data_IF_699288506765
#
_entry.id   IF_699288506765
#
_cell.length_a   1.000
_cell.length_b   1.000
_cell.length_c   1.000
_cell.angle_alpha   90.00
_cell.angle_beta   90.00
_cell.angle_gamma   90.00
#
_symmetry.space_group_name_H-M   'P 1'
#
loop_
_entity.id
_entity.type
_entity.pdbx_description
1 polymer ?
#
# COMPACT_ATOMS: atom_id res chain seq x y z
N UNK A 1 6.51 -27.31 10.41
CA UNK A 1 5.65 -26.16 10.12
C UNK A 1 4.86 -26.54 9.13
N UNK A 2 3.74 -26.96 8.55
CA UNK A 2 3.53 -27.32 7.16
C UNK A 2 3.07 -26.20 6.21
N UNK A 3 3.42 -25.89 5.08
CA UNK A 3 3.65 -24.60 4.24
C UNK A 3 2.40 -24.30 3.85
N UNK A 4 2.68 -22.92 4.53
CA UNK A 4 1.04 -22.24 4.28
C UNK A 4 1.05 -21.87 2.88
N UNK A 5 0.72 -22.93 1.91
CA UNK A 5 0.42 -22.24 0.52
C UNK A 5 -1.02 -22.22 0.50
N UNK A 6 -1.24 -20.81 -0.10
CA UNK A 6 -2.45 -20.08 -0.48
C UNK A 6 -2.90 -20.14 -1.88
N UNK A 7 -1.58 -20.53 -2.70
CA UNK A 7 -1.97 -21.01 -3.80
C UNK A 7 -0.91 -21.79 -4.43
N UNK A 8 -1.48 -22.77 -5.54
CA UNK A 8 -0.63 -23.54 -5.92
C UNK A 8 -0.01 -23.36 -6.98
N UNK A 9 0.94 -23.68 -7.61
CA UNK A 9 1.82 -22.97 -8.71
C UNK A 9 1.50 -22.83 -9.73
N UNK A 10 0.61 -23.73 -10.43
CA UNK A 10 -0.46 -23.96 -11.37
C UNK A 10 -1.48 -22.56 -11.22
N UNK A 11 -2.30 -22.47 -9.77
CA UNK A 11 -3.31 -21.47 -10.22
C UNK A 11 -2.46 -20.05 -9.92
N UNK A 12 -1.69 -19.72 -9.21
CA UNK A 12 -0.74 -18.78 -9.41
C UNK A 12 -0.14 -18.22 -10.99
N UNK A 13 0.31 -19.23 -11.72
CA UNK A 13 0.18 -18.84 -13.46
C UNK A 13 -0.29 -18.30 -13.96
N UNK A 14 -1.55 -18.74 -13.59
CA UNK A 14 -3.32 -18.88 -14.34
C UNK A 14 -3.57 -17.60 -13.64
N UNK A 15 -3.77 -17.00 -12.57
CA UNK A 15 -4.29 -15.53 -11.85
C UNK A 15 -2.97 -14.68 -12.48
N UNK A 16 -1.78 -14.93 -12.86
CA UNK A 16 -0.81 -13.95 -12.92
C UNK A 16 -1.18 -13.68 -14.67
N UNK A 17 -1.14 -14.43 -15.55
CA UNK A 17 -1.35 -14.85 -16.91
C UNK A 17 -2.88 -14.01 -17.57
N UNK A 18 -3.79 -14.10 -16.35
CA UNK A 18 -5.22 -13.19 -16.13
C UNK A 18 -5.08 -11.81 -15.76
N UNK A 19 -3.69 -11.03 -15.45
CA UNK A 19 -3.83 -9.90 -14.98
C UNK A 19 -3.88 -8.81 -16.34
N UNK A 20 -4.39 -7.75 -16.07
CA UNK A 20 -5.03 -7.13 -17.35
C UNK A 20 -5.27 -5.39 -16.91
N UNK A 21 -5.09 -4.58 -18.26
CA UNK A 21 -5.17 -3.19 -17.48
C UNK A 21 -6.58 -2.97 -17.82
N UNK A 22 -7.83 -2.10 -17.25
CA UNK A 22 -8.93 -1.72 -17.36
C UNK A 22 -9.32 -0.42 -17.27
N UNK A 23 -10.31 0.29 -18.30
CA UNK A 23 -10.88 1.71 -18.03
C UNK A 23 -10.94 1.87 -17.11
N UNK A 24 -10.86 3.01 -16.81
CA UNK A 24 -11.41 3.72 -15.80
C UNK A 24 -13.05 3.75 -15.33
N UNK A 25 -13.31 3.69 -15.89
CA UNK A 25 -15.16 3.55 -16.18
C UNK A 25 -15.46 2.45 -15.46
N UNK A 26 -14.67 1.24 -15.65
CA UNK A 26 -14.84 -0.26 -15.50
C UNK A 26 -13.83 -0.52 -13.77
N UNK A 27 -13.18 0.50 -13.31
CA UNK A 27 -12.87 -0.11 -11.87
C UNK A 27 -13.91 0.42 -10.97
N UNK A 28 -13.68 -1.07 -10.00
CA UNK A 28 -15.09 -1.60 -9.31
C UNK A 28 -16.39 -2.27 -9.95
N UNK A 29 -16.19 -2.59 -11.45
CA UNK A 29 -16.99 -3.75 -11.86
C UNK A 29 -16.51 -4.78 -11.75
N UNK A 30 -17.38 -6.08 -11.52
CA UNK A 30 -17.50 -7.24 -11.23
C UNK A 30 -16.47 -8.22 -12.16
N UNK A 31 -16.18 -7.89 -13.08
CA UNK A 31 -14.57 -8.41 -13.31
C UNK A 31 -13.29 -7.55 -12.84
N UNK A 32 -13.44 -6.47 -12.90
CA UNK A 32 -12.18 -5.42 -11.78
C UNK A 32 -12.35 -6.01 -10.71
N UNK A 33 -13.61 -6.20 -10.03
CA UNK A 33 -13.19 -6.81 -8.58
C UNK A 33 -12.57 -8.01 -8.31
N UNK A 34 -13.19 -9.30 -9.75
CA UNK A 34 -12.63 -10.36 -9.61
C UNK A 34 -10.72 -10.74 -9.95
N UNK A 35 -9.93 -9.43 -10.32
CA UNK A 35 -9.35 -9.53 -10.54
C UNK A 35 -7.79 -8.48 -9.66
N UNK A 36 -9.32 -7.69 -8.49
CA UNK A 36 -9.25 -7.13 -7.12
C UNK A 36 -8.14 -8.56 -6.44
N UNK A 37 -9.11 -9.11 -6.54
CA UNK A 37 -9.43 -10.64 -5.62
C UNK A 37 -7.99 -11.45 -6.28
N UNK A 38 -7.77 -12.10 -7.00
CA UNK A 38 -6.70 -12.19 -7.59
C UNK A 38 -5.46 -11.89 -7.28
N UNK A 39 -5.39 -10.25 -7.34
CA UNK A 39 -4.36 -9.27 -7.11
C UNK A 39 -3.68 -9.74 -5.12
N UNK A 40 -4.65 -9.81 -4.60
CA UNK A 40 -4.85 -9.73 -3.26
C UNK A 40 -4.17 -11.29 -2.97
N UNK A 41 -4.77 -12.55 -3.39
CA UNK A 41 -4.53 -13.83 -3.16
C UNK A 41 -2.52 -13.74 -3.53
N UNK A 42 -2.34 -13.04 -5.17
CA UNK A 42 -0.81 -13.38 -5.29
C UNK A 42 0.10 -12.61 -4.44
N UNK A 43 -0.77 -10.80 -3.72
CA UNK A 43 0.20 -10.35 -2.66
C UNK A 43 0.25 -11.02 -1.85
N UNK A 44 -0.55 -11.55 -1.25
CA UNK A 44 -0.42 -12.38 0.24
C UNK A 44 0.73 -13.67 -0.13
N UNK A 45 0.40 -14.34 -1.22
CA UNK A 45 1.33 -15.51 -1.68
C UNK A 45 2.96 -14.62 -1.67
N UNK A 46 2.83 -13.64 -2.66
CA UNK A 46 4.58 -13.34 -2.39
C UNK A 46 5.05 -12.73 -0.73
N UNK A 47 4.10 -12.41 -0.56
CA UNK A 47 4.81 -11.94 1.17
C UNK A 47 5.55 -13.06 1.87
N UNK A 48 4.21 -14.48 1.87
CA UNK A 48 4.71 -15.77 2.32
C UNK A 48 5.95 -16.37 2.18
N UNK A 49 5.89 -16.29 0.58
CA UNK A 49 7.31 -16.97 -0.16
C UNK A 49 8.61 -16.01 0.66
N UNK A 50 8.31 -14.76 0.01
CA UNK A 50 9.43 -13.42 0.99
C UNK A 50 9.70 -13.85 2.31
N UNK A 51 8.68 -14.18 3.33
CA UNK A 51 9.39 -14.19 4.56
C UNK A 51 9.52 -16.14 4.66
N UNK A 52 9.16 -17.04 3.71
CA UNK A 52 9.95 -18.03 4.45
C UNK A 52 11.47 -18.39 3.88
N UNK A 53 12.20 -17.27 2.89
CA UNK A 53 13.09 -17.39 2.45
C UNK A 53 13.00 -18.59 1.46
N UNK A 54 12.23 -19.23 0.65
CA UNK A 54 12.18 -19.61 -0.03
C UNK A 54 12.13 -19.59 -1.65
N UNK A 55 11.89 -20.45 -3.02
CA UNK A 55 11.95 -19.60 -4.02
C UNK A 55 10.77 -18.38 -4.14
N UNK A 56 10.91 -18.01 -5.22
CA UNK A 56 9.77 -17.04 -4.92
C UNK A 56 8.97 -16.81 -6.78
N UNK A 57 8.41 -17.74 -6.06
CA UNK A 57 7.61 -18.02 -7.58
C UNK A 57 6.69 -16.86 -8.19
N UNK A 58 6.14 -16.17 -7.23
CA UNK A 58 5.38 -15.05 -7.72
C UNK A 58 5.74 -13.94 -8.49
N UNK A 59 7.26 -13.41 -8.18
CA UNK A 59 8.17 -12.63 -8.86
C UNK A 59 8.51 -13.46 -9.94
N UNK A 60 9.03 -14.86 -10.02
CA UNK A 60 9.12 -15.36 -11.38
C UNK A 60 8.23 -15.29 -12.29
N UNK A 61 7.05 -15.70 -12.34
CA UNK A 61 5.89 -15.74 -13.02
C UNK A 61 5.36 -14.30 -13.50
N UNK A 62 5.09 -12.98 -12.81
CA UNK A 62 5.31 -11.65 -13.18
C UNK A 62 6.13 -11.23 -14.03
N UNK A 63 7.74 -11.76 -14.18
CA UNK A 63 8.38 -11.12 -14.72
C UNK A 63 8.22 -12.00 -16.39
N UNK A 64 8.29 -13.80 -16.29
CA UNK A 64 7.76 -14.94 -16.99
C UNK A 64 6.82 -14.24 -17.99
N UNK A 65 5.39 -13.88 -17.55
CA UNK A 65 4.55 -13.26 -18.53
C UNK A 65 4.41 -11.85 -18.68
N UNK A 66 5.62 -11.23 -18.35
CA UNK A 66 5.83 -9.51 -18.46
C UNK A 66 4.43 -8.42 -18.19
N UNK A 67 4.35 -8.83 -16.58
CA UNK A 67 3.24 -8.65 -16.02
C UNK A 67 3.70 -7.41 -15.19
N UNK A 68 4.70 -6.93 -15.03
CA UNK A 68 5.13 -5.54 -14.40
C UNK A 68 4.64 -4.22 -15.15
N UNK A 69 4.63 -4.04 -16.28
CA UNK A 69 3.62 -2.98 -16.58
C UNK A 69 2.61 -3.40 -16.96
N UNK A 70 1.87 -4.04 -16.98
CA UNK A 70 0.35 -3.93 -16.79
C UNK A 70 0.39 -3.65 -14.62
N UNK A 71 1.06 -4.11 -13.81
CA UNK A 71 0.98 -3.76 -12.68
C UNK A 71 0.99 -2.27 -12.34
N UNK A 72 1.84 -1.65 -12.78
CA UNK A 72 2.02 0.12 -12.94
C UNK A 72 0.92 0.18 -13.47
N UNK A 73 0.43 0.11 -14.83
CA UNK A 73 -1.15 0.69 -15.17
C UNK A 73 -2.01 0.99 -14.33
N UNK A 74 -2.24 -0.18 -13.78
CA UNK A 74 -2.95 -0.60 -12.91
C UNK A 74 -3.21 0.37 -11.92
N UNK A 75 -1.81 0.45 -10.83
CA UNK A 75 -1.82 1.53 -9.86
C UNK A 75 -2.09 2.70 -10.40
N UNK A 76 -1.14 3.23 -11.36
CA UNK A 76 -1.62 4.48 -12.51
C UNK A 76 -3.08 5.14 -11.92
N UNK A 77 -4.17 4.17 -12.87
CA UNK A 77 -5.18 4.14 -13.22
C UNK A 77 -5.81 4.13 -11.92
N UNK A 78 -6.32 3.29 -10.95
CA UNK A 78 -6.62 3.69 -9.59
C UNK A 78 -6.35 5.23 -8.81
N UNK A 79 -4.86 5.86 -8.85
CA UNK A 79 -4.46 7.01 -8.86
C UNK A 79 -5.12 7.78 -9.28
N UNK A 80 -5.26 7.81 -10.56
CA UNK A 80 -5.74 9.10 -11.72
C UNK A 80 -7.66 8.78 -11.04
N UNK A 81 -8.47 7.40 -10.66
CA UNK A 81 -9.06 7.07 -10.43
C UNK A 81 -9.93 7.82 -8.86
N UNK A 82 -8.61 7.82 -7.97
CA UNK A 82 -9.24 8.25 -6.65
C UNK A 82 -8.39 9.89 -6.91
N UNK A 83 -7.85 10.15 -7.36
CA UNK A 83 -7.57 12.03 -7.63
C UNK A 83 -8.62 12.78 -8.64
N UNK A 84 -9.57 11.92 -9.54
CA UNK A 84 -10.79 12.58 -10.55
C UNK A 84 -11.49 12.35 -10.55
N UNK A 85 -12.06 10.88 -10.39
CA UNK A 85 -13.74 10.25 -10.30
C UNK A 85 -13.98 10.61 -8.83
N UNK A 86 -13.16 9.54 -7.30
CA UNK A 86 -13.99 9.73 -6.14
C UNK A 86 -14.27 10.81 -6.17
N UNK A 87 -13.56 12.04 -6.25
CA UNK A 87 -14.00 13.41 -5.60
C UNK A 87 -15.54 14.10 -5.95
N UNK A 88 -15.37 13.19 -7.91
CA UNK A 88 -16.73 14.00 -8.48
C UNK A 88 -17.54 12.91 -7.98
N UNK A 89 -17.40 11.46 -7.75
CA UNK A 89 -18.71 10.37 -7.16
C UNK A 89 -19.18 11.36 -5.80
N UNK A 90 -18.21 12.07 -4.78
CA UNK A 90 -18.38 12.12 -3.65
C UNK A 90 -19.22 13.41 -3.29
N UNK A 91 -19.61 14.25 -4.78
CA UNK A 91 -20.11 15.00 -5.10
C UNK A 91 -21.30 15.25 -5.71
N UNK A 92 -22.19 14.10 -6.24
CA UNK A 92 -23.05 13.40 -6.49
C UNK A 92 -24.25 13.60 -5.47
N UNK A 93 -25.37 14.39 -5.93
CA UNK A 93 -26.78 14.44 -4.87
C UNK A 93 -26.98 12.96 -4.31
N UNK A 94 -26.64 11.96 -5.59
CA UNK A 94 -27.69 10.76 -5.51
C UNK A 94 -26.94 9.51 -5.00
N UNK A 95 -25.33 10.15 -5.07
CA UNK A 95 -24.76 9.22 -3.90
C UNK A 95 -25.00 8.62 -2.45
N UNK A 96 -25.63 7.56 -2.71
CA UNK A 96 -25.93 7.57 -1.22
C UNK A 96 -25.92 6.30 -1.18
N UNK A 97 -24.47 5.68 -0.99
CA UNK A 97 -23.73 4.08 -0.88
C UNK A 97 -24.60 3.11 0.12
N UNK A 98 -25.56 2.41 0.29
CA UNK A 98 -25.97 1.77 1.22
C UNK A 98 -24.79 0.39 1.39
N UNK A 99 -23.65 0.47 0.79
CA UNK A 99 -22.80 -0.33 1.25
C UNK A 99 -21.39 0.78 1.27
N UNK A 100 -20.45 0.86 1.51
CA UNK A 100 -19.23 1.76 1.35
C UNK A 100 -18.20 0.39 1.08
N UNK A 101 -17.77 -0.26 1.22
CA UNK A 101 -17.11 -1.50 1.37
C UNK A 101 -16.39 -1.38 -0.53
N UNK A 102 -17.23 -1.70 -1.39
CA UNK A 102 -17.01 -1.93 -2.60
C UNK A 102 -16.17 -0.79 -3.18
N UNK A 103 -16.31 0.49 -2.53
CA UNK A 103 -15.52 1.91 -2.61
C UNK A 103 -13.93 2.10 -2.01
N UNK A 104 -14.29 1.49 -0.61
CA UNK A 104 -12.96 1.33 -0.08
C UNK A 104 -12.35 -0.08 -0.87
N UNK A 105 -12.77 -0.73 -1.21
CA UNK A 105 -11.69 -1.81 -2.00
C UNK A 105 -10.97 -1.13 -3.11
N UNK A 106 -11.69 0.09 -3.84
CA UNK A 106 -11.01 0.71 -5.29
C UNK A 106 -9.97 1.09 -4.40
N UNK A 107 -10.22 1.65 -3.33
CA UNK A 107 -9.12 2.79 -2.66
C UNK A 107 -8.08 1.95 -1.66
N UNK A 108 -8.61 0.92 -1.54
CA UNK A 108 -7.57 -0.09 -1.25
C UNK A 108 -6.45 -0.94 -2.32
N UNK A 109 -7.37 -1.24 -3.62
CA UNK A 109 -6.37 -2.00 -4.53
C UNK A 109 -5.02 -1.38 -4.71
N UNK A 110 -4.84 0.52 -4.54
CA UNK A 110 -3.27 1.03 -4.91
C UNK A 110 -2.56 -0.01 -3.78
N UNK A 111 -3.16 0.37 -2.60
CA UNK A 111 -2.06 -0.23 -1.58
C UNK A 111 -1.49 -1.79 -1.76
N UNK A 112 -2.41 -2.15 -2.23
CA UNK A 112 -2.63 -3.93 -2.46
C UNK A 112 -1.42 -3.88 -3.62
N UNK A 113 -1.27 -2.94 -4.47
CA UNK A 113 -0.44 -3.45 -6.00
C UNK A 113 0.82 -2.70 -5.25
N UNK A 114 0.64 -2.01 -4.97
CA UNK A 114 1.97 -1.40 -4.67
C UNK A 114 3.03 -2.05 -3.45
N UNK A 115 2.06 -2.54 -2.45
CA UNK A 115 2.80 -3.73 -1.66
C UNK A 115 3.53 -4.84 -2.48
N UNK A 116 2.65 -5.68 -3.79
CA UNK A 116 3.11 -6.79 -4.02
C UNK A 116 4.45 -6.08 -5.19
N UNK A 117 4.30 -5.12 -5.66
CA UNK A 117 5.73 -4.21 -6.45
C UNK A 117 6.55 -3.85 -5.70
N UNK A 118 6.35 -3.39 -3.94
CA UNK A 118 7.72 -3.27 -3.00
C UNK A 118 8.19 -4.92 -2.81
N UNK A 119 7.00 -5.82 -2.83
CA UNK A 119 7.69 -7.18 -2.65
C UNK A 119 8.78 -7.85 -3.58
N UNK A 120 8.15 -7.46 -4.63
CA UNK A 120 8.72 -8.08 -6.02
C UNK A 120 10.17 -7.42 -6.36
N UNK A 121 9.74 -5.60 -6.14
CA UNK A 121 11.18 -5.20 -7.19
C UNK A 121 11.99 -4.95 -6.26
N UNK A 122 12.30 -5.92 -4.78
CA UNK A 122 13.78 -6.26 -4.06
C UNK A 122 14.74 -7.11 -5.35
N UNK A 123 14.34 -7.98 -6.16
CA UNK A 123 14.73 -8.59 -7.65
C UNK A 123 14.89 -7.61 -8.56
N UNK A 124 16.31 -7.42 -9.12
CA UNK A 124 16.84 -6.65 -10.01
C UNK A 124 16.13 -6.61 -11.45
N UNK A 125 16.11 -7.70 -11.49
CA UNK A 125 15.04 -8.48 -12.97
C UNK A 125 13.78 -8.48 -13.02
N UNK A 126 13.13 -7.58 -11.94
CA UNK A 126 11.57 -7.01 -11.95
C UNK A 126 11.72 -6.01 -12.00
N UNK A 127 13.14 -5.14 -12.19
CA UNK A 127 12.97 -3.48 -12.78
C UNK A 127 13.09 -3.78 -14.24
N UNK A 128 14.22 -4.81 -14.98
CA UNK A 128 14.67 -4.50 -16.30
C UNK A 128 13.31 -5.18 -17.07
N UNK A 129 12.35 -6.30 -16.11
CA UNK A 129 11.29 -6.66 -17.15
C UNK A 129 9.82 -5.48 -17.02
N UNK A 130 10.23 -4.15 -16.09
CA UNK A 130 9.51 -3.44 -16.30
C UNK A 130 9.31 -2.19 -17.58
N UNK A 131 10.39 -3.08 -18.45
CA UNK A 131 11.12 -1.66 -19.52
C UNK A 131 10.62 -0.41 -19.31
N UNK A 132 9.52 0.49 -20.08
CA UNK A 132 9.51 1.79 -20.40
C UNK A 132 8.80 2.03 -19.09
N UNK A 133 7.82 1.22 -18.61
CA UNK A 133 6.69 1.28 -17.52
C UNK A 133 7.56 1.91 -16.17
N UNK A 134 8.62 1.27 -15.86
CA UNK A 134 9.48 2.16 -14.85
C UNK A 134 9.83 3.40 -15.42
N UNK A 135 9.85 4.50 -15.89
CA UNK A 135 9.69 5.99 -16.01
C UNK A 135 7.98 6.61 -15.54
N UNK A 136 7.45 5.86 -15.84
CA UNK A 136 5.70 5.81 -15.17
C UNK A 136 5.93 5.35 -13.86
N UNK A 137 6.62 4.78 -12.93
CA UNK A 137 6.48 4.02 -11.57
C UNK A 137 7.50 5.13 -11.07
N UNK A 138 8.27 5.58 -11.65
CA UNK A 138 9.51 6.65 -10.91
C UNK A 138 8.49 8.14 -10.75
N UNK A 139 7.70 8.45 -11.86
CA UNK A 139 6.77 9.33 -11.91
C UNK A 139 5.56 9.10 -10.48
N UNK A 140 5.25 7.91 -10.86
CA UNK A 140 4.20 7.20 -9.25
C UNK A 140 5.18 8.04 -8.13
N UNK A 141 6.21 7.46 -7.89
CA UNK A 141 6.69 7.45 -6.56
C UNK A 141 6.86 9.01 -6.32
N UNK A 142 7.50 10.04 -7.61
CA UNK A 142 7.83 11.34 -6.89
C UNK A 142 6.89 12.06 -6.71
N UNK A 143 5.68 11.30 -7.12
CA UNK A 143 4.31 12.26 -6.66
C UNK A 143 4.08 12.13 -5.70
N UNK A 144 4.11 10.84 -4.70
CA UNK A 144 3.90 10.13 -3.62
C UNK A 144 4.76 10.69 -2.40
N UNK A 145 6.15 10.86 -2.91
CA UNK A 145 7.11 11.28 -1.63
C UNK A 145 6.54 12.67 -1.89
N UNK A 146 6.41 13.56 -3.10
CA UNK A 146 6.20 15.31 -3.17
C UNK A 146 5.18 15.45 -2.14
N UNK A 147 3.69 14.53 -1.87
CA UNK A 147 2.90 14.76 -1.23
C UNK A 147 3.21 14.20 -0.07
N UNK A 148 3.98 13.52 0.32
CA UNK A 148 4.46 13.15 2.31
C UNK A 148 4.92 14.24 2.60
N UNK A 149 5.75 14.85 1.81
CA UNK A 149 7.27 15.76 2.09
C UNK A 149 6.20 17.84 2.53
N UNK A 150 4.85 17.27 1.77
CA UNK A 150 4.47 18.72 1.53
C UNK A 150 3.04 18.58 2.80
N UNK A 151 2.83 17.08 3.04
CA UNK A 151 1.72 16.55 4.72
C UNK A 151 2.49 17.44 5.11
N UNK A 152 4.09 16.40 5.77
CA UNK A 152 4.67 16.62 7.28
C UNK A 152 4.85 17.99 7.08
N UNK A 153 5.45 19.48 6.49
CA UNK A 153 5.04 20.45 6.60
C UNK A 153 4.28 21.07 6.94
N UNK A 154 2.77 20.56 7.12
CA UNK A 154 1.67 21.21 7.11
C UNK A 154 1.25 20.96 9.07
N UNK A 155 2.19 20.26 9.61
CA UNK A 155 1.75 19.26 10.79
C UNK A 155 1.62 18.04 11.22
N UNK A 156 2.34 17.46 10.26
CA UNK A 156 1.75 15.84 10.36
C UNK A 156 0.56 15.16 9.85
N UNK A 157 0.70 13.71 10.09
CA UNK A 157 -0.24 12.88 9.44
C UNK A 157 -1.87 13.52 10.54
N UNK A 158 -3.05 12.64 10.03
CA UNK A 158 -4.13 13.12 11.30
C UNK A 158 -3.73 12.40 12.16
N UNK A 159 -3.77 12.66 13.47
CA UNK A 159 -4.21 12.00 14.41
C UNK A 159 -4.65 10.50 14.82
N UNK A 160 -4.68 9.66 15.05
CA UNK A 160 -4.97 8.18 15.26
C UNK A 160 -6.27 8.40 16.50
N UNK A 161 -6.33 9.52 17.18
CA UNK A 161 -7.31 10.38 18.42
C UNK A 161 -8.31 9.54 17.91
N UNK A 162 -8.96 9.89 16.36
CA UNK A 162 -10.59 9.68 15.77
C UNK A 162 -10.96 7.90 15.44
N UNK A 163 -9.69 7.74 15.53
CA UNK A 163 -10.18 6.18 14.87
C UNK A 163 -9.87 4.71 15.96
N UNK A 164 -9.66 5.00 17.00
CA UNK A 164 -9.59 4.23 18.00
C UNK A 164 -11.06 3.73 18.58
N UNK A 165 -12.92 3.96 17.91
CA UNK A 165 -13.61 4.00 18.14
C UNK A 165 -14.20 2.97 17.29
N UNK A 166 -13.72 2.76 16.34
CA UNK A 166 -13.92 2.15 14.86
C UNK A 166 -13.29 0.24 14.98
N UNK A 167 -14.03 -0.46 16.31
CA UNK A 167 -13.87 -1.88 15.99
C UNK A 167 -14.08 -2.39 14.69
N UNK A 168 -13.56 -3.72 13.87
CA UNK A 168 -13.63 -3.46 12.36
C UNK A 168 -14.35 -4.34 12.10
N UNK A 169 -15.56 -4.03 12.59
CA UNK A 169 -17.13 -4.66 11.66
C UNK A 169 -18.50 -3.97 12.74
N UNK A 170 -18.76 -3.13 12.78
CA UNK A 170 -19.77 -2.79 12.80
C UNK A 170 -20.19 -2.42 11.59
N UNK A 171 -21.33 -3.54 10.44
CA UNK A 171 -22.07 -3.34 9.77
C UNK A 171 -22.91 -2.61 9.80
N UNK A 172 -23.44 -1.36 10.21
CA UNK A 172 -24.54 -1.10 9.96
C UNK A 172 -24.01 0.66 10.06
N UNK A 173 -24.91 0.83 9.14
CA UNK A 173 -25.35 2.19 8.48
C UNK A 173 -24.82 3.38 7.71
N UNK A 174 -24.51 3.57 6.78
CA UNK A 174 -24.05 4.91 6.81
C UNK A 174 -22.54 5.23 6.69
N UNK A 175 -21.61 4.61 6.35
CA UNK A 175 -20.18 5.92 6.55
C UNK A 175 -20.34 6.59 5.31
N UNK A 176 -20.18 7.98 6.17
CA UNK A 176 -20.27 9.16 5.52
C UNK A 176 -19.35 9.00 4.49
N UNK A 177 -19.10 9.91 3.28
CA UNK A 177 -18.17 10.23 1.98
C UNK A 177 -17.22 10.50 3.16
N UNK A 178 -17.05 11.29 3.52
CA UNK A 178 -16.10 11.92 4.72
C UNK A 178 -15.33 11.17 5.39
N UNK A 179 -15.62 9.57 5.51
CA UNK A 179 -15.30 9.02 6.49
C UNK A 179 -14.23 7.69 5.50
N UNK A 180 -15.12 7.51 4.11
CA UNK A 180 -13.93 7.03 3.18
C UNK A 180 -12.91 7.95 2.91
N UNK A 181 -13.21 9.20 2.82
CA UNK A 181 -12.06 10.17 2.38
C UNK A 181 -10.73 10.15 3.50
N UNK A 182 -11.02 9.95 4.69
CA UNK A 182 -10.49 10.04 5.99
C UNK A 182 -9.40 8.60 5.97
N UNK A 183 -10.30 7.56 5.50
CA UNK A 183 -9.56 6.14 5.46
C UNK A 183 -8.80 5.84 4.08
N UNK A 184 -8.83 7.03 3.18
CA UNK A 184 -8.07 6.80 1.99
C UNK A 184 -7.18 7.70 2.10
N UNK A 185 -7.18 8.91 2.79
CA UNK A 185 -6.15 9.74 3.50
C UNK A 185 -4.83 8.72 4.36
N UNK A 186 -5.45 8.07 5.34
CA UNK A 186 -4.40 6.90 6.43
C UNK A 186 -3.85 6.23 5.14
N UNK A 187 -4.26 5.36 4.09
CA UNK A 187 -3.85 4.80 3.25
C UNK A 187 -2.67 5.38 2.79
N UNK A 188 -2.88 6.36 2.23
CA UNK A 188 -1.37 7.71 1.39
C UNK A 188 -0.20 7.57 2.28
N UNK A 189 -0.76 7.47 3.58
CA UNK A 189 1.01 7.44 4.10
C UNK A 189 2.01 5.79 4.05
N UNK A 190 0.99 4.93 3.89
CA UNK A 190 1.69 3.67 3.72
C UNK A 190 2.09 3.48 2.29
N UNK A 191 1.06 3.89 1.62
CA UNK A 191 1.38 3.48 -0.12
C UNK A 191 2.80 4.58 -0.30
N UNK A 192 2.63 5.64 0.43
CA UNK A 192 4.15 6.64 0.11
C UNK A 192 5.73 6.17 1.09
N UNK A 193 4.98 5.36 1.83
CA UNK A 193 6.40 4.54 2.42
C UNK A 193 6.74 3.47 1.82
N UNK A 194 5.66 2.70 0.75
CA UNK A 194 5.99 1.59 -0.17
C UNK A 194 6.75 1.81 -1.05
N UNK A 195 5.97 3.39 -1.84
CA UNK A 195 6.43 3.87 -3.21
C UNK A 195 8.26 4.17 -2.85
N UNK A 196 8.66 4.75 -1.29
CA UNK A 196 10.18 5.15 -1.19
C UNK A 196 10.98 3.74 -1.56
N UNK A 197 10.51 2.78 -1.15
CA UNK A 197 10.85 1.64 -0.55
C UNK A 197 11.16 0.89 -2.41
N UNK A 198 9.86 1.06 -3.46
CA UNK A 198 10.36 0.46 -4.53
C UNK A 198 11.54 1.63 -5.79
N UNK A 199 11.51 2.82 -4.93
CA UNK A 199 11.81 4.27 -5.47
C UNK A 199 13.38 3.49 -5.54
N UNK A 200 13.83 3.32 -3.97
CA UNK A 200 15.15 2.58 -4.06
C UNK A 200 15.92 1.47 -4.50
N UNK A 201 14.61 0.55 -4.33
CA UNK A 201 15.12 -0.57 -5.18
C UNK A 201 15.62 -0.44 -7.10
N UNK A 202 14.56 0.43 -7.17
CA UNK A 202 14.90 1.50 -8.72
C UNK A 202 16.29 1.52 -8.42
N UNK A 203 16.79 2.54 -7.37
CA UNK A 203 17.75 2.83 -7.44
C UNK A 203 19.27 1.82 -7.42
N UNK A 204 18.86 0.67 -7.02
CA UNK A 204 19.75 -0.37 -6.93
C UNK A 204 19.95 -0.95 -8.29
N UNK A 205 19.48 -0.42 -9.44
CA UNK A 205 19.32 -0.54 -10.52
C UNK A 205 20.04 0.25 -11.16
N UNK A 206 20.66 1.41 -10.93
CA UNK A 206 21.23 2.20 -12.22
C UNK A 206 22.62 1.67 -12.63
N UNK A 207 23.12 0.99 -13.03
CA UNK A 207 24.18 0.73 -13.67
C UNK A 207 23.58 0.17 -15.39
N UNK A 208 22.08 -0.94 -15.12
CA UNK A 208 21.30 -1.41 -16.07
C UNK A 208 20.36 -0.27 -16.55
N UNK A 209 20.10 0.82 -16.04
CA UNK A 209 18.73 1.42 -16.07
C UNK A 209 19.26 2.10 -17.83
N UNK A 210 17.86 3.04 -18.54
CA UNK A 210 18.17 3.86 -19.61
C UNK A 210 18.45 4.67 -18.85
N UNK A 211 19.47 5.49 -20.56
CA UNK A 211 19.73 6.89 -20.25
C UNK A 211 18.08 8.01 -19.78
N UNK A 212 17.41 7.51 -20.11
CA UNK A 212 15.68 8.33 -20.17
C UNK A 212 15.75 8.21 -18.79
N UNK A 213 15.57 6.49 -18.09
CA UNK A 213 15.41 6.81 -16.70
C UNK A 213 16.10 7.73 -15.75
N UNK A 214 17.92 7.33 -15.82
CA UNK A 214 18.33 8.54 -15.25
C UNK A 214 18.21 10.04 -15.41
N UNK A 215 17.69 10.33 -16.77
CA UNK A 215 17.30 11.52 -16.68
C UNK A 215 16.36 11.70 -15.93
N UNK A 216 15.56 11.53 -16.06
CA UNK A 216 14.33 11.55 -15.04
C UNK A 216 14.14 11.37 -13.81
N UNK A 217 15.39 10.51 -13.07
CA UNK A 217 15.27 10.76 -11.86
C UNK A 217 16.34 11.97 -11.37
N UNK A 218 17.56 12.00 -11.98
CA UNK A 218 18.10 12.98 -11.73
C UNK A 218 18.05 14.29 -12.05
N UNK A 219 17.38 15.12 -13.27
CA UNK A 219 17.58 15.76 -13.48
C UNK A 219 16.07 16.66 -13.78
N UNK A 220 15.13 15.80 -14.30
CA UNK A 220 13.27 15.87 -14.47
C UNK A 220 12.73 16.08 -12.84
N UNK A 221 13.17 15.30 -12.53
CA UNK A 221 12.57 15.34 -10.81
C UNK A 221 13.33 15.34 -9.21
N UNK A 222 14.97 15.63 -10.14
CA UNK A 222 15.64 16.19 -8.46
C UNK A 222 15.27 15.17 -7.23
N UNK A 223 15.50 14.18 -7.93
CA UNK A 223 14.95 13.24 -6.69
C UNK A 223 16.01 13.12 -5.91
N UNK A 224 17.43 13.01 -5.81
CA UNK A 224 18.45 13.88 -4.54
C UNK A 224 17.71 14.93 -3.72
N UNK A 225 17.37 15.91 -4.39
CA UNK A 225 17.13 16.77 -3.46
C UNK A 225 15.10 16.30 -2.92
N UNK A 226 14.51 15.79 -3.36
CA UNK A 226 13.33 15.38 -2.56
C UNK A 226 13.82 14.24 -1.76
N UNK A 227 14.54 13.65 -1.63
CA UNK A 227 15.06 12.50 -0.87
C UNK A 227 15.88 13.44 0.24
N UNK A 228 16.62 14.37 0.27
CA UNK A 228 17.37 15.24 1.45
C UNK A 228 15.86 15.68 2.05
N UNK A 229 14.82 15.97 1.45
CA UNK A 229 13.69 16.85 2.01
C UNK A 229 12.94 15.69 2.81
N UNK A 230 12.81 14.79 2.67
CA UNK A 230 12.21 13.43 3.21
C UNK A 230 13.16 13.07 4.85
N UNK A 231 14.44 13.32 4.76
CA UNK A 231 15.11 13.22 5.92
C UNK A 231 14.83 14.63 6.65
N UNK A 232 14.96 15.54 6.19
CA UNK A 232 14.93 16.92 6.94
C UNK A 232 13.55 17.08 7.65
N UNK A 233 12.36 16.76 6.91
CA UNK A 233 10.98 16.73 7.44
C UNK A 233 10.89 15.29 8.40
N UNK A 234 11.73 13.83 8.08
CA UNK A 234 11.10 13.05 8.72
C UNK A 234 9.81 12.25 9.26
N UNK A 235 8.98 12.15 8.07
CA UNK A 235 7.71 12.12 8.27
C UNK A 235 7.05 10.65 8.60
N UNK A 236 8.15 10.13 8.72
CA UNK A 236 7.57 8.83 9.60
C UNK A 236 8.07 8.96 11.15
N UNK A 237 8.51 9.96 11.04
CA UNK A 237 8.71 10.01 13.47
C UNK A 237 8.20 11.46 13.62
N UNK A 238 7.66 11.32 14.50
CA UNK A 238 6.72 12.29 15.08
C UNK A 238 6.92 12.19 16.96
N UNK A 239 6.53 13.14 17.34
CA UNK A 239 7.02 12.96 19.10
C UNK A 239 5.40 13.74 19.69
N UNK A 240 4.85 12.74 20.38
CA UNK A 240 3.89 12.87 21.02
C UNK A 240 3.77 12.54 22.39
N UNK A 241 3.39 12.72 23.16
CA UNK A 241 3.28 13.25 24.97
C UNK A 241 4.82 13.57 24.97
N UNK A 242 6.04 13.87 24.81
CA UNK A 242 7.17 14.02 24.74
C UNK A 242 7.79 12.65 24.34
N UNK A 243 7.36 11.51 24.00
CA UNK A 243 8.18 10.31 23.79
C UNK A 243 7.97 10.17 22.40
N UNK A 244 9.40 9.81 21.71
CA UNK A 244 9.32 9.64 19.78
C UNK A 244 8.93 8.37 19.82
N UNK A 245 8.23 8.38 18.81
CA UNK A 245 6.92 7.70 17.80
C UNK A 245 8.28 7.31 16.06
N UNK A 246 7.71 6.02 16.32
CA UNK A 246 8.46 5.64 14.40
C UNK A 246 7.04 5.04 13.86
N UNK A 247 7.03 4.93 12.85
CA UNK A 247 6.66 4.69 11.77
C UNK A 247 7.24 3.29 11.17
N UNK A 248 7.13 2.03 12.14
CA UNK A 248 7.51 0.46 11.58
C UNK A 248 6.38 -0.60 11.46
N UNK A 249 6.30 -1.51 10.51
CA UNK A 249 5.72 -2.07 10.41
C UNK A 249 3.98 -1.92 10.50
N UNK A 250 3.75 -1.04 9.41
CA UNK A 250 2.48 -0.28 9.56
C UNK A 250 1.48 0.70 10.50
N UNK A 251 2.94 0.53 11.65
CA UNK A 251 1.63 1.22 12.75
C UNK A 251 3.01 2.41 12.90
N UNK A 252 2.43 3.56 14.24
CA UNK A 252 3.57 4.03 14.94
C UNK A 252 3.80 3.02 16.16
N UNK A 253 5.12 2.96 16.46
CA UNK A 253 5.59 2.64 17.60
C UNK A 253 6.43 3.62 18.96
N UNK A 254 6.10 3.75 20.47
CA UNK A 254 7.13 4.43 20.64
C UNK A 254 8.70 3.88 20.47
N UNK A 255 9.73 4.69 20.23
CA UNK A 255 11.06 4.58 20.55
C UNK A 255 11.72 4.65 21.76
N UNK A 256 12.43 3.14 22.04
CA UNK A 256 13.34 3.27 23.83
C UNK A 256 14.42 3.88 23.49
N UNK A 257 14.45 4.50 24.53
CA UNK A 257 15.44 5.78 25.05
C UNK A 257 16.62 5.37 24.23
N UNK A 258 16.99 4.34 24.35
CA UNK A 258 18.18 3.48 23.76
C UNK A 258 18.37 3.19 22.43
N UNK A 259 17.10 4.04 21.63
CA UNK A 259 17.28 3.17 20.35
C UNK A 259 17.01 4.65 19.44
N UNK A 260 16.68 5.69 20.04
CA UNK A 260 16.38 6.99 19.37
C UNK A 260 17.39 7.62 18.70
N UNK A 261 18.76 7.14 18.44
CA UNK A 261 20.15 7.53 17.67
C UNK A 261 19.87 6.21 16.54
N UNK A 262 19.43 5.34 16.32
CA UNK A 262 19.63 4.97 15.09
C UNK A 262 18.70 4.78 14.54
N UNK A 263 19.08 5.10 12.90
CA UNK A 263 18.07 4.96 12.23
C UNK A 263 16.86 4.50 12.40
N UNK A 264 15.48 4.62 11.40
CA UNK A 264 14.86 3.58 11.04
C UNK A 264 15.13 3.49 9.71
N UNK A 265 13.85 2.25 9.64
CA UNK A 265 14.21 1.54 8.51
C UNK A 265 13.84 2.46 7.15
N UNK A 266 12.92 3.29 7.01
CA UNK A 266 12.78 4.26 6.08
C UNK A 266 14.22 5.25 6.26
N UNK A 267 14.59 5.83 6.90
CA UNK A 267 15.87 6.31 6.64
C UNK A 267 16.94 5.60 5.74
N UNK A 268 16.71 4.46 6.40
CA UNK A 268 17.73 3.59 5.58
C UNK A 268 17.79 3.24 4.17
N UNK A 269 16.02 3.47 3.59
CA UNK A 269 15.72 3.49 2.12
C UNK A 269 16.47 4.53 1.51
N UNK A 270 16.31 5.76 2.49
CA UNK A 270 16.14 7.09 1.53
C UNK A 270 18.11 7.16 1.73
N UNK A 271 18.90 7.00 2.81
CA UNK A 271 20.60 7.13 2.83
C UNK A 271 20.85 5.83 1.65
N UNK A 272 20.32 4.51 1.33
CA UNK A 272 20.72 3.76 0.01
C UNK A 272 20.25 4.55 -0.66
N UNK A 273 19.03 5.08 -1.08
CA UNK A 273 18.72 5.46 -2.89
C UNK A 273 19.55 7.11 -2.71
N UNK A 274 20.22 7.92 -1.85
CA UNK A 274 21.03 8.63 -2.26
C UNK A 274 22.44 8.82 -2.23
N UNK A 275 22.56 7.38 -1.60
CA UNK A 275 24.21 6.70 -1.65
C UNK A 275 24.39 6.15 -3.80
N UNK A 276 23.31 5.13 -4.00
CA UNK A 276 23.22 4.70 -5.34
C UNK A 276 23.25 6.00 -6.15
N UNK A 277 22.17 7.22 -6.27
CA UNK A 277 22.45 8.38 -7.24
C UNK A 277 23.41 9.04 -7.28
N UNK A 278 24.00 9.00 -5.97
CA UNK A 278 25.07 10.21 -6.07
C UNK A 278 26.59 9.99 -5.98
N UNK A 279 26.87 8.88 -5.44
CA UNK A 279 28.21 7.86 -5.14
C UNK A 279 28.45 7.00 -5.69
N UNK A 280 27.87 5.82 -6.82
CA UNK A 280 27.76 4.72 -8.11
C UNK A 280 28.71 5.60 -9.23
N UNK A 281 28.89 5.22 -9.38
CA UNK A 281 29.90 5.47 -11.00
C UNK A 281 29.56 6.03 -12.17
N UNK A 282 28.39 4.97 -12.14
CA UNK A 282 27.39 5.49 -13.42
C UNK A 282 26.45 6.70 -13.21
N UNK A 283 26.06 6.52 -12.03
CA UNK A 283 25.07 7.92 -11.84
C UNK A 283 25.87 9.22 -11.84
N UNK A 284 27.42 9.06 -11.47
CA UNK A 284 28.00 10.05 -11.47
C UNK A 284 28.36 10.67 -12.89
N UNK A 285 28.85 9.86 -13.63
CA UNK A 285 29.42 9.58 -15.38
C UNK A 285 28.06 10.69 -15.97
N UNK A 286 26.88 10.06 -15.63
CA UNK A 286 25.75 10.31 -16.51
C UNK A 286 25.22 11.77 -15.49
N UNK A 287 25.56 12.08 -14.68
CA UNK A 287 25.05 13.17 -13.60
C UNK A 287 25.22 14.65 -14.59
N UNK A 288 26.56 14.49 -15.31
CA UNK A 288 27.01 15.28 -16.13
C UNK A 288 26.71 15.92 -17.39
N UNK A 289 25.32 15.44 -17.78
CA UNK A 289 24.67 15.26 -19.08
C UNK A 289 25.52 16.82 -19.83
N UNK A 290 26.13 16.06 -21.19
CA UNK A 290 26.59 16.94 -21.95
C UNK A 290 25.27 17.97 -22.49
N UNK A 291 25.62 19.27 -23.43
CA UNK A 291 24.58 19.34 -24.55
C UNK A 291 24.26 18.33 -25.78
N UNK A 292 24.88 17.40 -25.71
CA UNK A 292 25.11 16.31 -26.63
C UNK A 292 23.67 15.12 -26.31
N UNK A 293 23.63 14.76 -25.10
CA UNK A 293 23.24 14.25 -24.27
C UNK A 293 21.63 14.35 -24.16
N UNK A 294 21.52 16.04 -23.99
CA UNK A 294 20.02 16.63 -24.61
C UNK A 294 19.23 16.72 -25.44
N UNK A 295 20.24 16.93 -26.41
CA UNK A 295 19.83 16.73 -28.05
C UNK A 295 18.83 15.27 -28.45
N UNK A 296 19.35 13.67 -27.63
CA UNK A 296 18.49 12.67 -27.98
C UNK A 296 17.40 12.63 -27.62
N UNK A 297 16.33 12.15 -28.05
CA UNK A 297 15.11 11.68 -27.91
C UNK A 297 14.79 10.94 -26.53
N UNK A 298 14.68 11.43 -25.42
CA UNK A 298 14.08 10.76 -24.41
C UNK A 298 13.02 10.17 -24.38
N UNK A 299 12.63 8.87 -23.93
CA UNK A 299 11.47 8.53 -23.85
C UNK A 299 10.63 9.35 -22.33
N UNK A 300 9.58 9.22 -22.35
CA UNK A 300 8.70 10.36 -20.99
C UNK A 300 7.62 9.08 -20.85
N UNK A 301 7.30 9.35 -19.37
CA UNK A 301 5.74 8.46 -18.84
C UNK A 301 4.85 9.09 -20.02
N UNK A 302 4.18 7.93 -19.89
CA UNK A 302 2.92 8.18 -20.69
C UNK A 302 1.58 7.61 -20.52
N UNK A 303 1.64 6.94 -19.25
CA UNK A 303 0.02 6.01 -18.66
C UNK A 303 -0.49 7.35 -18.10
N UNK A 304 0.01 8.20 -17.61
CA UNK A 304 -0.92 9.44 -16.85
C UNK A 304 -1.58 10.35 -17.70
N UNK A 305 -0.16 10.87 -18.50
CA UNK A 305 -0.95 11.91 -19.59
C UNK A 305 -1.93 10.78 -20.72
N UNK A 306 -2.15 9.97 -20.85
CA UNK A 306 -2.89 9.30 -21.94
C UNK A 306 -4.13 9.25 -21.44
N UNK A 307 -3.77 8.73 -19.70
CA UNK A 307 -5.15 8.65 -19.41
C UNK A 307 -5.54 10.04 -19.06
N UNK A 308 -5.28 11.08 -19.25
CA UNK A 308 -5.97 12.01 -18.62
C UNK A 308 -6.87 12.64 -19.89
N UNK A 309 -5.49 12.39 -21.10
CA UNK A 309 -6.31 12.96 -22.15
C UNK A 309 -7.71 12.50 -22.83
N UNK A 310 -7.48 11.18 -22.99
CA UNK A 310 -8.26 10.30 -23.07
C UNK A 310 -9.87 10.53 -22.25
N UNK A 311 -9.47 11.07 -20.77
CA UNK A 311 -10.58 11.09 -20.22
C UNK A 311 -10.56 12.51 -19.65
N UNK A 312 -10.23 13.70 -20.42
CA UNK A 312 -10.64 14.84 -19.83
C UNK A 312 -11.77 15.57 -20.35
N UNK A 313 -12.35 16.40 -19.69
CA UNK A 313 -13.48 16.53 -19.30
C UNK A 313 -14.81 15.54 -19.28
N UNK A 314 -14.48 13.84 -19.01
CA UNK A 314 -15.40 13.07 -18.93
C UNK A 314 -15.55 12.82 -17.49
N UNK A 315 -15.16 12.97 -16.61
CA UNK A 315 -14.93 12.77 -15.15
C UNK A 315 -16.76 12.74 -14.38
N UNK A 316 -17.37 13.36 -15.26
CA UNK A 316 -18.81 13.61 -14.48
C UNK A 316 -19.57 12.47 -15.02
N UNK A 317 -19.25 12.42 -16.24
CA UNK A 317 -19.78 11.22 -17.13
C UNK A 317 -19.45 9.74 -16.52
N UNK A 318 -18.15 9.17 -16.28
CA UNK A 318 -17.46 8.15 -15.44
C UNK A 318 -18.13 8.27 -13.97
N UNK A 319 -18.12 9.51 -13.74
CA UNK A 319 -18.69 8.83 -12.37
C UNK A 319 -19.66 8.79 -12.04
N UNK A 320 -21.17 9.49 -13.16
CA UNK A 320 -22.48 8.90 -12.97
C UNK A 320 -22.62 7.62 -13.62
N UNK A 321 -21.49 6.84 -14.74
CA UNK A 321 -21.55 5.47 -15.20
C UNK A 321 -21.85 4.43 -13.71
N UNK A 322 -20.61 5.13 -13.54
CA UNK A 322 -19.79 4.11 -12.17
C UNK A 322 -21.08 4.27 -11.31
N UNK A 323 -21.93 5.11 -10.64
CA UNK A 323 -22.74 5.41 -9.55
C UNK A 323 -24.11 4.57 -9.97
N UNK A 324 -24.04 4.23 -11.64
CA UNK A 324 -25.64 3.75 -11.54
C UNK A 324 -25.35 1.95 -11.99
N UNK A 325 -24.12 1.90 -12.76
CA UNK A 325 -23.75 0.29 -13.14
C UNK A 325 -22.70 -0.45 -12.14
N UNK A 326 -21.95 0.44 -11.25
CA UNK A 326 -20.75 -0.30 -10.36
C UNK A 326 -21.22 -0.02 -9.07
N UNK A 327 -21.31 1.11 -8.40
CA UNK A 327 -21.92 1.44 -6.81
C UNK A 327 -23.28 1.16 -6.28
N UNK A 328 -24.08 0.50 -7.35
CA UNK A 328 -25.61 0.25 -7.23
C UNK A 328 -25.43 -1.34 -7.24
N UNK A 329 -25.02 -2.34 -6.60
CA UNK A 329 -25.19 -3.63 -7.08
C UNK A 329 -26.25 -3.96 -6.14
N UNK A 330 -27.62 -5.41 -6.57
CA UNK A 330 -28.22 -5.61 -6.17
C UNK A 330 -27.56 -6.73 -4.72
N UNK A 331 -28.70 -6.94 -3.92
CA UNK A 331 -28.74 -7.36 -2.83
C UNK A 331 -27.76 -8.98 -3.24
N UNK A 332 -28.11 -9.37 -3.91
CA UNK A 332 -27.73 -10.76 -4.62
C UNK A 332 -26.29 -10.56 -5.07
N UNK A 333 -26.11 -9.36 -5.53
CA UNK A 333 -24.16 -9.44 -6.10
C UNK A 333 -23.50 -9.07 -4.55
N UNK A 334 -23.78 -8.48 -3.75
CA UNK A 334 -23.21 -7.72 -2.60
C UNK A 334 -23.16 -9.27 -1.75
N UNK A 335 -24.27 -10.24 -1.55
CA UNK A 335 -24.14 -11.48 -0.78
C UNK A 335 -23.00 -11.98 -1.62
N UNK A 336 -22.85 -12.56 -2.92
CA UNK A 336 -21.89 -13.25 -3.49
C UNK A 336 -20.56 -12.93 -3.53
N UNK A 337 -20.07 -11.56 -3.51
CA UNK A 337 -18.83 -10.62 -3.34
C UNK A 337 -18.75 -10.69 -1.77
N UNK A 338 -19.17 -10.77 -1.08
CA UNK A 338 -19.28 -11.09 0.39
C UNK A 338 -18.34 -12.27 0.59
N UNK A 339 -18.85 -13.64 0.35
CA UNK A 339 -18.75 -14.78 0.37
C UNK A 339 -17.25 -14.66 -0.23
N UNK A 340 -17.23 -14.10 -1.72
CA UNK A 340 -15.73 -13.89 -2.23
C UNK A 340 -14.82 -13.41 -1.55
N UNK A 341 -15.32 -12.79 -1.09
CA UNK A 341 -14.11 -11.70 0.00
C UNK A 341 -13.54 -13.01 0.97
N UNK A 342 -14.83 -13.21 1.73
CA UNK A 342 -14.35 -14.03 2.82
C UNK A 342 -13.87 -15.18 2.71
N UNK A 343 -13.21 -15.73 1.53
CA UNK A 343 -12.65 -17.10 1.03
C UNK A 343 -10.99 -16.50 0.53
N UNK A 344 -11.46 -15.42 0.00
CA UNK A 344 -9.77 -14.06 -0.47
C UNK A 344 -9.23 -14.15 0.87
N UNK A 345 -9.57 -13.47 2.02
CA UNK A 345 -9.14 -12.74 3.30
C UNK A 345 -9.27 -13.94 4.30
N UNK A 346 -9.03 -14.87 4.26
CA UNK A 346 -8.85 -16.00 5.13
C UNK A 346 -8.36 -15.46 6.32
N UNK A 347 -8.44 -15.37 7.52
CA UNK A 347 -8.05 -15.13 8.86
C UNK A 347 -6.72 -16.06 9.09
N UNK A 348 -6.59 -17.45 8.97
CA UNK A 348 -5.25 -17.91 9.10
C UNK A 348 -4.51 -17.47 8.09
N UNK A 349 -4.39 -17.44 7.20
CA UNK A 349 -3.44 -16.30 6.06
C UNK A 349 -3.17 -15.22 6.68
N UNK A 350 -3.93 -14.33 6.82
CA UNK A 350 -3.62 -13.09 7.41
C UNK A 350 -2.78 -13.25 8.74
N UNK A 351 -3.47 -13.98 9.82
CA UNK A 351 -2.62 -14.16 10.74
C UNK A 351 -1.25 -14.35 10.59
N UNK A 352 -0.92 -15.35 9.46
CA UNK A 352 0.74 -15.70 9.02
C UNK A 352 1.29 -14.47 8.66
N UNK A 353 0.19 -14.07 7.77
CA UNK A 353 1.38 -12.57 6.91
C UNK A 353 1.36 -11.64 7.71
N UNK A 354 0.87 -11.45 9.19
CA UNK A 354 1.28 -10.35 10.11
C UNK A 354 2.50 -10.05 10.62
N UNK A 355 3.07 -8.58 10.35
CA UNK A 355 4.36 -8.78 10.89
C UNK A 355 4.99 -8.56 12.36
N UNK A 356 4.39 -9.04 12.90
CA UNK A 356 4.39 -9.13 14.54
C UNK A 356 3.84 -10.71 15.34
N UNK A 357 4.59 -11.13 15.48
CA UNK A 357 3.66 -12.10 17.14
C UNK A 357 3.66 -11.25 17.58
N UNK A 358 1.94 -11.71 18.56
CA UNK A 358 1.54 -10.97 19.31
C UNK A 358 2.21 -10.34 20.63
N UNK A 359 1.86 -9.16 21.03
CA UNK A 359 3.22 -8.98 22.36
C UNK A 359 2.25 -9.29 23.57
N UNK A 360 2.69 -9.03 24.89
CA UNK A 360 1.86 -9.85 25.77
C UNK A 360 1.60 -7.97 26.51
N UNK A 361 -0.07 -7.72 26.49
CA UNK A 361 -0.36 -6.28 26.94
C UNK A 361 0.12 -5.94 28.44
N UNK A 362 1.09 -6.84 29.16
CA UNK A 362 1.34 -6.79 30.02
C UNK A 362 2.79 -5.96 30.46
N UNK A 363 4.07 -7.01 29.58
CA UNK A 363 5.23 -6.51 29.76
C UNK A 363 5.68 -6.67 27.97
N UNK A 364 5.10 -6.21 27.27
CA UNK A 364 5.42 -6.61 26.01
C UNK A 364 6.01 -7.53 25.49
N UNK A 365 6.59 -8.12 26.14
CA UNK A 365 7.19 -9.85 25.87
C UNK A 365 6.15 -10.36 24.46
N UNK A 366 7.07 -11.61 23.93
CA UNK A 366 6.05 -12.63 22.90
C UNK A 366 5.33 -13.06 23.64
N UNK A 367 4.19 -12.98 23.00
CA UNK A 367 2.62 -13.70 23.69
C UNK A 367 2.18 -14.88 22.89
N UNK A 368 1.55 -15.95 23.74
CA UNK A 368 1.09 -16.84 22.91
C UNK A 368 0.01 -17.39 23.43
N UNK A 369 -1.05 -16.29 24.18
CA UNK A 369 -1.91 -17.08 25.03
C UNK A 369 -2.98 -15.96 25.10
N UNK A 370 -4.18 -16.25 24.18
CA UNK A 370 -5.12 -14.89 24.34
C UNK A 370 -5.84 -14.96 25.69
N UNK A 371 -6.85 -13.84 25.89
CA UNK A 371 -7.66 -13.28 27.17
C UNK A 371 -8.94 -14.62 26.17
N UNK A 372 -9.30 -15.75 27.44
CA UNK A 372 -10.29 -16.49 26.53
C UNK A 372 -11.97 -16.06 26.88
N UNK A 373 -11.78 -14.62 27.29
CA UNK A 373 -13.22 -13.95 27.53
C UNK A 373 -13.51 -12.81 26.60
N UNK A 374 -12.52 -12.11 25.86
CA UNK A 374 -12.72 -11.19 24.85
C UNK A 374 -11.68 -11.72 23.45
N UNK A 375 -11.27 -12.52 23.84
CA UNK A 375 -9.94 -12.80 22.72
C UNK A 375 -9.45 -11.73 21.72
N UNK A 376 -9.13 -10.40 22.49
CA UNK A 376 -8.43 -9.33 22.28
C UNK A 376 -7.30 -9.35 22.30
N UNK A 377 -7.08 -9.16 23.54
CA UNK A 377 -5.83 -9.44 24.40
C UNK A 377 -4.66 -10.45 24.42
N UNK A 378 -3.84 -10.42 24.38
CA UNK A 378 -2.45 -11.18 23.97
C UNK A 378 -1.62 -11.26 25.41
N UNK A 379 -1.20 -12.16 25.95
CA UNK A 379 -0.23 -12.50 27.28
C UNK A 379 0.72 -13.49 26.85
N UNK A 380 2.05 -13.24 27.63
CA UNK A 380 2.89 -14.41 27.58
C UNK A 380 2.77 -15.48 28.75
N UNK A 381 2.51 -15.39 29.61
CA UNK A 381 2.13 -16.00 30.54
C UNK A 381 0.67 -15.63 31.67
N UNK A 382 0.10 -16.50 32.63
CA UNK A 382 -0.71 -16.37 33.26
C UNK A 382 -0.72 -14.83 34.40
N UNK A 383 0.27 -15.06 34.84
CA UNK A 383 0.77 -14.27 35.76
C UNK A 383 0.50 -12.09 34.85
N UNK A 384 0.90 -12.57 34.03
CA UNK A 384 0.30 -11.05 33.35
C UNK A 384 -0.43 -10.50 33.02
N UNK A 385 -1.37 -11.33 32.78
CA UNK A 385 -3.03 -11.31 32.41
C UNK A 385 -3.86 -11.06 33.65
N UNK A 386 -3.47 -11.65 35.05
CA UNK A 386 -3.57 -11.51 36.14
C UNK A 386 -3.27 -10.34 36.43
N UNK A 387 -2.19 -9.23 36.38
CA UNK A 387 -1.37 -8.26 36.77
C UNK A 387 -2.31 -6.96 36.20
N UNK A 388 -2.38 -7.45 34.26
CA UNK A 388 -2.59 -6.67 33.52
C UNK A 388 -4.69 -6.59 34.15
N UNK A 389 -5.05 -7.22 34.70
CA UNK A 389 -6.19 -7.50 34.98
C UNK A 389 -7.29 -6.52 35.41
N UNK A 390 -7.06 -5.31 36.14
CA UNK A 390 -7.12 -4.35 36.94
C UNK A 390 -7.52 -3.36 35.51
N UNK A 391 -7.26 -3.01 34.81
CA UNK A 391 -6.95 -2.35 33.48
C UNK A 391 -7.75 -2.61 32.53
N UNK A 392 -7.90 -4.57 32.04
CA UNK A 392 -8.27 -4.92 31.04
C UNK A 392 -9.26 -5.27 31.40
N UNK A 393 -9.63 -5.47 32.93
CA UNK A 393 -11.27 -6.28 33.22
C UNK A 393 -12.17 -5.40 32.74
N UNK A 394 -12.29 -4.38 33.22
CA UNK A 394 -13.40 -3.11 32.50
C UNK A 394 -13.97 -3.48 30.83
N UNK A 395 -12.41 -3.37 30.21
CA UNK A 395 -12.34 -3.37 28.64
C UNK A 395 -13.32 -4.68 28.28
N UNK A 396 -12.55 -5.83 29.11
CA UNK A 396 -12.77 -7.09 28.42
C UNK A 396 -14.38 -7.38 28.83
N UNK A 397 -15.40 -6.69 29.79
CA UNK A 397 -16.48 -7.15 29.81
C UNK A 397 -17.27 -6.42 29.15
N UNK A 398 -16.40 -5.25 28.33
CA UNK A 398 -17.60 -4.76 27.32
C UNK A 398 -17.20 -5.29 25.70
N UNK A 399 -16.24 -5.99 25.38
CA UNK A 399 -16.00 -6.22 24.12
C UNK A 399 -16.35 -7.97 24.20
N UNK A 400 -16.47 -8.57 25.60
CA UNK A 400 -17.51 -9.92 25.66
C UNK A 400 -18.92 -9.72 25.49
N UNK A 401 -19.65 -8.14 25.69
CA UNK A 401 -20.66 -8.10 25.44
C UNK A 401 -20.67 -7.94 24.35
N UNK A 402 -20.32 -7.36 23.55
CA UNK A 402 -20.69 -7.21 22.14
C UNK A 402 -20.46 -8.87 21.16
N UNK A 403 -19.96 -9.50 21.34
CA UNK A 403 -20.03 -10.96 20.94
C UNK A 403 -20.80 -11.84 21.23
N UNK A 404 -21.89 -11.29 22.36
CA UNK A 404 -23.38 -12.26 22.64
C UNK A 404 -24.65 -11.54 22.26
N UNK A 405 -24.11 -10.52 21.48
CA UNK A 405 -25.34 -10.33 20.89
C UNK A 405 -25.02 -9.84 19.42
N UNK A 406 -24.47 -11.50 18.77
CA UNK A 406 -24.84 -12.04 17.60
C UNK A 406 -25.32 -13.09 17.46
#
# INVERSE_FOLDING_TARGET
MGDLELLLPGEAAVLVRGLRSFPLREIGSGGWNQQHENLEKLNMQAILDATASQGEPIQELLVTHGKIPTLVEELIAVEMWKQKVFPVLCRLEDFKPQNTFPIYMVVHHEASIINLLETVFFHKEVCESAEDAVLDLIDYCHRKLTLLVARSSRGGPPAEEECQSSTPMQLEHHVAPQELQKQAELMEFEIASKALSVLRYITDCVDSLSLSTLNRMLSTHNLPCLLVELLEHNPWSRREEGKLQQFEGGRWQTVAPSEQQKLSKLDGQVWIALYNLLLSHEARARYCLTSFAKGQLLKIPEIWERLERENRGKWQAIAKYQLRHVFSPSEQDLRLQARRWAETYRLDVLEAIAPERPRCAYCSAEASKRCSRCQNEWYCCRECQVKHWEKHGKACVLAAQGDRAK
#
